data_IF_584006478116
#
_entry.id   IF_584006478116
#
_cell.length_a   1.000
_cell.length_b   1.000
_cell.length_c   1.000
_cell.angle_alpha   90.00
_cell.angle_beta   90.00
_cell.angle_gamma   90.00
#
_symmetry.space_group_name_H-M   'P 1'
#
loop_
_entity.id
_entity.type
_entity.pdbx_description
1 polymer ?
#
# COMPACT_ATOMS: atom_id res chain seq x y z
N UNK A 1 -8.91 -14.31 9.19
CA UNK A 1 -7.02 -14.85 9.70
C UNK A 1 -6.78 -13.85 10.72
N UNK A 2 -6.45 -14.83 11.42
CA UNK A 2 -5.94 -13.76 12.91
C UNK A 2 -4.38 -13.32 12.78
N UNK A 3 -3.79 -13.99 11.68
CA UNK A 3 -2.35 -13.70 11.42
C UNK A 3 -2.47 -12.61 10.89
N UNK A 4 -3.54 -11.93 10.08
CA UNK A 4 -3.09 -11.29 9.19
C UNK A 4 -3.52 -10.17 9.55
N UNK A 5 -4.65 -9.91 10.62
CA UNK A 5 -4.82 -8.54 11.86
C UNK A 5 -3.74 -8.48 12.54
N UNK A 6 -3.17 -9.31 13.10
CA UNK A 6 -2.19 -8.84 14.53
C UNK A 6 -0.90 -8.11 13.18
N UNK A 7 -0.53 -8.64 12.23
CA UNK A 7 0.56 -8.01 11.67
C UNK A 7 0.40 -7.10 11.14
N UNK A 8 -0.93 -6.81 10.15
CA UNK A 8 -1.04 -5.39 9.93
C UNK A 8 -1.25 -4.36 10.92
N UNK A 9 -2.00 -4.91 12.36
CA UNK A 9 -2.07 -4.21 13.33
C UNK A 9 -0.61 -3.84 13.78
N UNK A 10 0.19 -4.39 13.91
CA UNK A 10 1.67 -4.19 13.96
C UNK A 10 2.19 -3.30 13.32
N UNK A 11 2.35 -3.49 12.14
CA UNK A 11 2.80 -2.67 11.31
C UNK A 11 2.36 -1.46 11.00
N UNK A 12 1.29 -1.35 11.57
CA UNK A 12 0.37 0.07 11.59
C UNK A 12 0.61 0.90 12.63
N UNK A 13 0.38 -0.03 13.96
CA UNK A 13 0.87 1.00 15.00
C UNK A 13 2.55 1.60 15.30
N UNK A 14 2.98 0.50 14.52
CA UNK A 14 4.65 1.20 14.97
C UNK A 14 5.36 2.23 14.04
N UNK A 15 4.64 2.91 13.31
CA UNK A 15 4.77 3.71 12.43
C UNK A 15 3.46 4.98 12.96
N UNK A 16 2.46 5.02 14.06
CA UNK A 16 1.28 5.92 14.50
C UNK A 16 0.38 5.67 13.03
N UNK A 17 -0.10 4.48 12.29
CA UNK A 17 -0.74 4.41 11.51
C UNK A 17 -2.11 3.79 12.07
N UNK A 18 -2.72 3.34 11.03
CA UNK A 18 -3.86 2.52 11.44
C UNK A 18 -4.26 1.38 11.08
N UNK A 19 -4.82 0.26 11.23
CA UNK A 19 -5.77 -0.84 10.24
C UNK A 19 -7.24 -0.16 10.10
N UNK A 20 -7.45 -0.54 8.69
CA UNK A 20 -8.81 -0.66 8.58
C UNK A 20 -8.74 -2.16 7.85
N UNK A 21 -10.02 -2.37 8.38
CA UNK A 21 -10.59 -3.98 7.61
C UNK A 21 -11.60 -3.45 6.46
N UNK A 22 -11.68 -4.57 5.52
CA UNK A 22 -12.61 -4.32 5.03
C UNK A 22 -13.22 -5.87 4.60
N UNK A 23 -14.66 -5.90 5.01
CA UNK A 23 -15.75 -7.16 4.67
C UNK A 23 -16.00 -7.54 3.34
N UNK A 24 -15.78 -6.80 2.24
CA UNK A 24 -15.93 -6.88 1.04
C UNK A 24 -15.13 -6.01 -0.23
N UNK A 25 -14.14 -6.22 -0.94
CA UNK A 25 -13.65 -5.44 -1.97
C UNK A 25 -13.77 -4.03 -2.50
N UNK A 26 -15.23 -3.86 -2.25
CA UNK A 26 -16.12 -2.78 -3.17
C UNK A 26 -15.59 -1.74 -1.33
N UNK A 27 -15.24 -1.92 -0.69
CA UNK A 27 -15.21 -0.83 0.48
C UNK A 27 -13.68 -0.57 0.76
N UNK A 28 -12.99 -0.86 -0.26
CA UNK A 28 -11.51 -0.75 -0.66
C UNK A 28 -11.20 0.82 -1.01
N UNK A 29 -12.21 1.58 -2.08
CA UNK A 29 -12.14 3.13 -1.93
C UNK A 29 -12.08 3.81 -0.98
N UNK A 30 -13.35 3.63 -0.18
CA UNK A 30 -13.93 4.16 1.21
C UNK A 30 -12.56 3.89 2.27
N UNK A 31 -12.22 2.85 2.30
CA UNK A 31 -10.80 2.61 3.32
C UNK A 31 -9.63 3.25 2.78
N UNK A 32 -9.26 3.98 1.90
CA UNK A 32 -8.23 4.29 1.29
C UNK A 32 -8.74 6.06 1.52
N UNK A 33 -9.87 6.54 1.12
CA UNK A 33 -10.65 8.26 1.56
C UNK A 33 -10.06 8.22 3.09
N UNK A 34 -10.84 7.28 4.31
CA UNK A 34 -10.64 7.20 5.35
C UNK A 34 -9.16 7.92 5.76
N UNK A 35 -7.68 7.04 5.33
CA UNK A 35 -6.61 7.49 5.26
C UNK A 35 -6.48 8.63 5.15
N UNK A 36 -6.94 9.11 3.76
CA UNK A 36 -6.58 10.79 3.31
C UNK A 36 -6.90 11.55 3.74
N UNK A 37 -8.34 11.54 4.38
CA UNK A 37 -8.89 12.28 5.24
C UNK A 37 -8.23 12.79 6.18
N UNK A 38 -7.91 11.81 7.00
CA UNK A 38 -6.83 11.75 8.26
C UNK A 38 -5.55 12.26 8.28
N UNK A 39 -4.89 12.95 6.63
CA UNK A 39 -3.83 13.19 6.82
C UNK A 39 -3.45 15.17 6.93
N UNK A 40 -2.86 15.75 7.30
CA UNK A 40 -2.84 16.95 7.30
C UNK A 40 -1.72 17.94 6.45
N UNK A 41 -2.14 19.01 6.40
CA UNK A 41 -1.16 20.09 5.99
C UNK A 41 -1.65 20.03 5.00
N UNK A 42 -1.39 21.34 3.66
CA UNK A 42 -1.48 21.13 2.35
C UNK A 42 -0.63 20.85 1.38
N UNK A 43 0.01 19.90 1.47
CA UNK A 43 1.33 19.18 0.89
C UNK A 43 1.41 17.36 1.37
N UNK A 44 1.27 16.53 0.75
CA UNK A 44 1.22 15.11 0.95
C UNK A 44 2.06 14.53 -0.53
N UNK A 45 2.89 13.09 0.48
CA UNK A 45 3.70 12.30 -0.16
C UNK A 45 2.56 11.13 0.33
N UNK A 46 1.99 10.07 -0.88
CA UNK A 46 1.58 8.84 -0.94
C UNK A 46 2.12 7.97 -1.42
N UNK A 47 2.18 6.92 -0.72
CA UNK A 47 2.22 5.61 -1.48
C UNK A 47 1.50 4.45 -1.50
N UNK A 48 1.10 4.14 -2.38
CA UNK A 48 0.22 2.72 -2.30
C UNK A 48 1.30 1.58 -2.29
N UNK A 49 0.97 0.78 -1.92
CA UNK A 49 1.63 -0.68 -1.83
C UNK A 49 0.51 -2.40 -1.90
N UNK A 50 0.72 -1.98 -2.83
CA UNK A 50 -0.36 -3.21 -3.92
C UNK A 50 -0.21 -4.73 -3.85
N UNK A 51 -0.65 -5.58 -3.22
CA UNK A 51 -0.16 -6.78 -3.65
C UNK A 51 -0.69 -7.16 -5.04
N UNK A 52 -0.27 -8.10 -5.34
CA UNK A 52 -0.84 -8.24 -7.05
C UNK A 52 -0.36 -9.57 -7.29
N UNK A 53 -0.86 -10.44 -5.92
CA UNK A 53 -0.87 -12.27 -5.88
C UNK A 53 -2.08 -12.35 -6.71
N UNK A 54 -2.59 -13.94 -6.80
CA UNK A 54 -3.82 -14.15 -7.44
C UNK A 54 -4.90 -14.26 -6.28
N UNK A 55 -4.87 -14.21 -4.91
CA UNK A 55 -6.07 -13.86 -4.27
C UNK A 55 -7.00 -12.46 -4.29
N UNK A 56 -5.98 -11.54 -5.19
CA UNK A 56 -6.15 -9.88 -4.94
C UNK A 56 -7.10 -9.54 -6.65
N UNK A 57 -7.81 -10.74 -7.50
CA UNK A 57 -8.21 -10.66 -8.55
C UNK A 57 -9.17 -9.65 -8.61
N UNK A 58 -9.88 -9.64 -7.49
CA UNK A 58 -11.29 -8.71 -7.44
C UNK A 58 -10.88 -7.38 -6.40
N UNK A 59 -9.95 -7.47 -5.81
CA UNK A 59 -9.69 -6.18 -5.26
C UNK A 59 -9.20 -4.90 -6.31
N UNK A 60 -8.01 -5.73 -7.19
CA UNK A 60 -7.22 -5.27 -8.10
C UNK A 60 -8.69 -4.76 -9.21
N UNK A 61 -9.69 -5.40 -9.88
CA UNK A 61 -10.69 -5.06 -10.30
C UNK A 61 -11.51 -3.62 -9.75
N UNK A 62 -11.34 -3.62 -8.41
CA UNK A 62 -12.21 -2.55 -7.88
C UNK A 62 -11.11 -1.23 -7.64
N UNK A 63 -9.97 -1.46 -7.28
CA UNK A 63 -8.74 -0.42 -7.96
C UNK A 63 -8.54 0.07 -8.87
N UNK A 64 -8.70 -0.63 -10.28
CA UNK A 64 -8.55 -0.03 -11.68
C UNK A 64 -10.18 0.64 -11.86
N UNK A 65 -11.42 0.58 -11.49
CA UNK A 65 -12.59 0.55 -11.59
C UNK A 65 -12.84 1.71 -10.58
N UNK A 66 -12.45 1.86 -9.52
CA UNK A 66 -13.03 2.86 -8.59
C UNK A 66 -12.12 3.88 -7.58
N UNK A 67 -10.82 3.39 -7.48
CA UNK A 67 -9.89 4.44 -6.63
C UNK A 67 -9.74 5.76 -7.14
N UNK A 68 -9.30 5.97 -8.54
CA UNK A 68 -9.15 7.39 -9.07
C UNK A 68 -10.48 7.77 -8.95
N UNK A 69 -11.50 7.64 -9.81
CA UNK A 69 -12.47 8.30 -9.45
C UNK A 69 -13.65 8.82 -8.05
N UNK A 70 -13.12 7.77 -7.05
CA UNK A 70 -13.69 7.97 -5.66
C UNK A 70 -12.69 9.12 -4.61
N UNK A 71 -11.47 9.42 -5.31
CA UNK A 71 -10.29 10.59 -4.17
C UNK A 71 -10.64 11.64 -4.80
N UNK A 72 -10.83 12.07 -5.83
CA UNK A 72 -10.76 12.95 -6.87
C UNK A 72 -11.73 14.49 -5.79
N UNK A 73 -12.49 14.19 -4.79
CA UNK A 73 -12.61 15.22 -4.06
C UNK A 73 -11.66 15.57 -2.96
N UNK A 74 -11.65 14.30 -2.15
CA UNK A 74 -10.46 14.28 -1.02
C UNK A 74 -9.14 14.95 -1.78
N UNK A 75 -9.03 15.06 -3.22
CA UNK A 75 -7.71 15.64 -3.80
C UNK A 75 -7.66 16.86 -3.49
N UNK A 76 -8.74 17.73 -3.85
CA UNK A 76 -8.98 18.84 -3.94
C UNK A 76 -8.69 19.81 -2.70
N UNK A 77 -8.50 19.47 -1.76
CA UNK A 77 -8.27 19.86 -0.27
C UNK A 77 -6.56 20.08 -0.83
N UNK A 78 -5.45 19.59 -1.06
CA UNK A 78 -4.09 19.20 -1.06
C UNK A 78 -3.54 20.48 -2.45
N UNK A 79 -2.73 21.30 -2.06
CA UNK A 79 -2.24 22.50 -2.83
C UNK A 79 -1.38 21.80 -3.59
N UNK A 80 -0.55 20.29 -3.22
CA UNK A 80 0.38 19.62 -4.24
C UNK A 80 -0.11 18.32 -3.30
N UNK A 81 0.44 17.30 -4.64
CA UNK A 81 0.22 15.85 -3.99
C UNK A 81 1.18 15.07 -5.04
N UNK A 82 1.46 14.05 -4.17
CA UNK A 82 2.42 12.99 -5.31
C UNK A 82 2.17 12.00 -4.68
N UNK A 83 1.72 10.96 -5.60
CA UNK A 83 1.00 9.52 -5.32
C UNK A 83 1.64 8.38 -6.35
N UNK A 84 2.53 7.55 -5.28
CA UNK A 84 3.15 6.87 -5.94
C UNK A 84 2.69 5.06 -5.98
N UNK A 85 3.12 4.23 -6.84
CA UNK A 85 2.66 2.93 -6.36
C UNK A 85 3.79 2.06 -6.34
N UNK A 86 3.69 0.70 -5.70
CA UNK A 86 4.25 -0.13 -5.57
C UNK A 86 3.66 -1.32 -5.94
N UNK A 87 3.86 -2.24 -6.59
CA UNK A 87 3.14 -3.72 -6.52
C UNK A 87 3.70 -4.45 -6.05
N UNK A 88 3.67 -5.40 -5.52
CA UNK A 88 4.53 -6.79 -4.58
C UNK A 88 3.97 -7.97 -5.43
N UNK A 89 4.44 -9.41 -5.09
CA UNK A 89 3.96 -10.43 -4.83
C UNK A 89 4.82 -11.19 -4.04
N UNK A 90 4.81 -12.53 -4.02
CA UNK A 90 5.67 -13.47 -3.47
C UNK A 90 6.99 -13.86 -3.93
N UNK A 91 7.78 -14.26 -3.18
CA UNK A 91 9.07 -14.75 -3.72
C UNK A 91 8.88 -15.29 -4.41
N UNK A 92 9.92 -15.62 -5.77
CA UNK A 92 10.09 -16.19 -6.80
C UNK A 92 8.89 -16.12 -7.71
N UNK A 93 8.53 -15.46 -7.70
CA UNK A 93 7.59 -14.84 -9.02
C UNK A 93 7.97 -14.08 -9.84
N UNK A 94 7.10 -13.63 -11.09
CA UNK A 94 7.84 -12.92 -12.15
C UNK A 94 8.10 -11.30 -11.80
N UNK A 95 8.54 -11.04 -10.43
CA UNK A 95 8.74 -9.43 -9.46
C UNK A 95 8.34 -9.49 -8.32
N UNK A 96 9.69 -9.37 -7.32
CA UNK A 96 9.21 -9.11 -5.76
C UNK A 96 8.57 -7.78 -5.50
N UNK A 97 9.04 -6.80 -5.86
CA UNK A 97 8.47 -5.01 -5.99
C UNK A 97 8.93 -4.44 -7.26
N UNK A 98 7.59 -4.03 -7.22
CA UNK A 98 7.93 -3.20 -8.80
C UNK A 98 7.65 -1.77 -8.08
N UNK A 99 8.55 -0.59 -7.95
CA UNK A 99 7.72 0.60 -7.88
C UNK A 99 7.63 1.66 -9.12
N UNK A 100 6.96 2.11 -9.45
CA UNK A 100 6.50 3.30 -10.31
C UNK A 100 6.60 4.93 -9.65
N UNK A 101 6.95 5.76 -9.91
CA UNK A 101 7.50 6.97 -9.20
C UNK A 101 6.02 7.86 -9.54
N UNK A 102 6.29 9.04 -8.17
CA UNK A 102 5.35 9.55 -8.31
C UNK A 102 4.56 10.12 -9.20
N UNK A 103 3.84 10.08 -9.27
CA UNK A 103 2.78 11.40 -10.19
C UNK A 103 2.37 12.35 -9.09
N UNK A 104 2.09 13.60 -10.27
CA UNK A 104 1.30 15.13 -9.86
C UNK A 104 -0.42 15.03 -10.31
N UNK A 105 -0.78 13.96 -11.26
CA UNK A 105 -2.30 13.88 -11.70
C UNK A 105 -2.69 12.37 -11.39
N UNK A 106 -3.65 12.64 -10.91
CA UNK A 106 -4.67 11.60 -10.51
C UNK A 106 -4.99 10.25 -11.85
N UNK A 107 -4.81 10.80 -13.07
CA UNK A 107 -4.95 9.97 -14.52
C UNK A 107 -3.76 9.03 -14.53
N UNK A 108 -2.92 10.07 -14.20
CA UNK A 108 -1.47 9.11 -14.48
C UNK A 108 -1.64 8.10 -13.01
N UNK A 109 -1.78 8.07 -12.16
CA UNK A 109 -1.73 7.59 -10.94
C UNK A 109 -2.87 5.62 -11.58
N UNK A 110 -3.69 6.67 -12.35
CA UNK A 110 -5.09 5.42 -12.65
C UNK A 110 -4.22 4.56 -13.88
N UNK A 111 -3.47 5.12 -14.77
CA UNK A 111 -2.58 3.92 -15.77
C UNK A 111 -1.98 3.62 -15.25
N UNK A 112 -0.93 3.69 -14.03
CA UNK A 112 -0.26 2.90 -13.75
C UNK A 112 -0.61 1.72 -12.86
N UNK A 113 -2.07 2.03 -12.26
CA UNK A 113 -2.91 1.05 -11.27
C UNK A 113 -3.70 -0.21 -12.35
N UNK A 114 -4.25 0.78 -13.88
CA UNK A 114 -4.31 -0.08 -14.78
C UNK A 114 -3.06 -1.24 -14.97
N UNK A 115 -2.38 -1.61 -14.68
CA UNK A 115 -1.44 -2.18 -15.02
C UNK A 115 -0.88 -3.46 -14.25
N UNK A 116 -1.94 -3.17 -12.98
CA UNK A 116 -1.73 -4.01 -12.06
C UNK A 116 -2.43 -5.68 -12.79
N UNK A 117 -1.60 -6.46 -12.61
CA UNK A 117 -2.26 -8.00 -13.11
C UNK A 117 -2.08 -9.09 -11.49
N UNK A 118 -3.16 -9.31 -11.30
CA UNK A 118 -3.17 -10.45 -10.04
C UNK A 118 -2.56 -11.75 -10.77
N UNK A 119 -1.63 -12.04 -10.30
CA UNK A 119 -1.15 -13.65 -10.99
C UNK A 119 -0.08 -14.10 -9.83
N UNK A 120 0.69 -15.24 -9.81
CA UNK A 120 1.47 -15.82 -8.98
C UNK A 120 0.85 -15.95 -7.12
N UNK A 121 2.15 -15.96 -6.06
CA UNK A 121 1.23 -15.99 -4.94
C UNK A 121 0.97 -17.70 -5.14
N UNK A 122 1.02 -18.41 -3.33
CA UNK A 122 0.97 -19.98 -3.41
C UNK A 122 -0.05 -19.70 -1.73
N UNK A 123 0.72 -20.53 -1.03
CA UNK A 123 -0.40 -20.30 0.26
C UNK A 123 0.27 -18.64 0.98
N UNK A 124 -0.48 -18.34 1.46
CA UNK A 124 -0.07 -17.49 2.69
C UNK A 124 1.49 -18.33 3.25
N UNK A 125 2.38 -17.36 3.67
CA UNK A 125 1.86 -15.69 3.94
C UNK A 125 2.69 -14.63 2.50
N UNK A 126 3.02 -13.58 2.43
CA UNK A 126 3.34 -12.72 1.27
C UNK A 126 4.63 -12.23 1.66
N UNK A 127 4.97 -11.44 0.51
CA UNK A 127 5.94 -10.94 0.44
C UNK A 127 5.86 -9.18 1.10
N UNK A 128 5.41 -8.72 1.90
CA UNK A 128 4.63 -7.47 2.35
C UNK A 128 5.67 -7.00 3.12
N UNK A 129 6.66 -7.02 3.82
CA UNK A 129 8.22 -6.38 3.89
C UNK A 129 8.64 -5.93 2.83
N UNK A 130 9.36 -6.57 1.87
CA UNK A 130 9.82 -6.22 0.50
C UNK A 130 8.79 -4.88 -0.82
N UNK A 131 7.74 -5.31 -0.41
CA UNK A 131 6.71 -4.05 -0.76
C UNK A 131 7.35 -2.83 -0.21
N UNK A 132 6.52 -3.04 1.56
CA UNK A 132 6.94 -1.75 2.06
C UNK A 132 8.63 -1.27 2.27
N UNK A 133 9.20 -2.12 2.33
CA UNK A 133 10.73 -1.57 2.16
C UNK A 133 11.26 -0.63 0.54
N UNK A 134 10.29 -1.12 -0.63
CA UNK A 134 10.92 -0.67 -1.33
C UNK A 134 9.71 0.86 -1.88
N UNK A 135 8.59 0.64 -1.06
CA UNK A 135 7.80 2.01 -1.16
C UNK A 135 8.92 3.02 -0.46
N UNK A 136 9.62 2.75 0.86
CA UNK A 136 10.35 3.79 1.33
C UNK A 136 11.83 4.33 0.48
N UNK A 137 12.59 3.30 0.02
CA UNK A 137 13.54 3.89 -0.55
C UNK A 137 13.92 4.09 -2.03
N UNK A 138 12.45 3.86 -2.40
CA UNK A 138 12.97 3.79 -3.95
C UNK A 138 12.15 5.23 -4.31
N UNK A 139 11.62 6.30 -3.35
CA UNK A 139 10.74 7.74 -3.56
C UNK A 139 11.48 8.77 -2.98
N UNK A 140 11.65 9.61 -3.36
CA UNK A 140 12.19 11.06 -2.83
C UNK A 140 11.25 11.71 -2.24
N UNK A 141 11.00 11.58 -0.92
CA UNK A 141 9.96 11.93 -0.06
C UNK A 141 10.25 13.73 0.15
N UNK A 142 9.27 14.70 -0.20
CA UNK A 142 9.75 15.99 -0.04
C UNK A 142 8.40 16.32 0.65
N UNK A 143 7.13 16.12 0.65
CA UNK A 143 6.21 16.12 1.39
C UNK A 143 6.39 16.41 2.74
N UNK A 144 5.93 17.42 3.40
CA UNK A 144 5.78 17.34 5.14
C UNK A 144 5.12 16.11 5.50
N UNK A 145 3.48 15.80 4.82
CA UNK A 145 2.86 14.88 4.97
C UNK A 145 3.31 13.45 4.21
N UNK A 146 4.04 12.13 5.19
CA UNK A 146 4.13 11.61 3.89
C UNK A 146 3.33 9.98 4.59
N UNK A 147 2.78 9.21 3.78
CA UNK A 147 1.94 7.84 4.04
C UNK A 147 2.55 6.74 2.89
N UNK A 148 2.32 5.72 3.62
CA UNK A 148 2.39 4.25 2.88
C UNK A 148 1.03 3.75 2.95
N UNK A 149 0.07 3.40 2.40
CA UNK A 149 -1.12 2.66 2.08
C UNK A 149 -0.71 0.93 1.87
N UNK A 150 -0.78 0.09 2.59
CA UNK A 150 -0.74 -1.33 2.09
C UNK A 150 -1.77 -1.38 1.91
N UNK A 151 -1.99 -3.06 0.98
CA UNK A 151 -3.45 -2.89 0.35
C UNK A 151 -2.79 -4.22 -0.34
N UNK A 152 -3.89 -5.63 1.31
CA UNK A 152 -3.23 -6.93 1.21
C UNK A 152 -4.69 -7.94 1.57
N UNK A 153 -4.50 -8.75 1.72
CA UNK A 153 -4.94 -9.99 2.39
C UNK A 153 -4.49 -10.77 3.14
N UNK A 154 -3.23 -10.96 2.89
CA UNK A 154 -2.22 -11.97 3.58
C UNK A 154 -1.44 -11.48 4.32
N UNK A 155 -0.44 -11.99 5.34
CA UNK A 155 0.59 -11.70 6.28
C UNK A 155 1.65 -11.67 5.75
N UNK A 156 2.47 -10.95 6.07
CA UNK A 156 3.90 -10.63 5.88
C UNK A 156 4.70 -12.45 5.84
N UNK A 157 6.07 -12.82 5.33
CA UNK A 157 6.36 -14.25 5.86
C UNK A 157 7.18 -13.65 7.30
N UNK A 158 6.93 -14.65 8.26
CA UNK A 158 7.82 -14.70 9.48
C UNK A 158 9.23 -14.54 9.37
N UNK A 159 9.67 -15.05 8.55
CA UNK A 159 11.33 -14.82 8.52
C UNK A 159 11.85 -14.13 7.26
N UNK A 160 12.60 -13.34 6.99
CA UNK A 160 13.14 -13.11 5.70
C UNK A 160 13.44 -14.07 4.56
N UNK A 161 13.18 -13.79 3.92
CA UNK A 161 13.57 -14.69 2.38
C UNK A 161 14.56 -14.19 1.59
N UNK A 162 14.31 -12.48 1.86
CA UNK A 162 15.24 -11.94 0.67
C UNK A 162 16.06 -10.86 1.84
N UNK A 163 16.69 -9.84 1.42
CA UNK A 163 17.49 -8.68 2.17
C UNK A 163 16.87 -8.14 3.45
N UNK A 164 15.39 -8.29 2.78
CA UNK A 164 14.75 -7.09 3.86
C UNK A 164 14.66 -7.73 5.28
N UNK A 165 14.55 -7.15 6.04
CA UNK A 165 13.84 -7.39 7.48
C UNK A 165 12.42 -6.66 8.23
N UNK A 166 11.85 -7.20 8.89
CA UNK A 166 10.93 -6.76 9.49
C UNK A 166 11.49 -4.85 9.93
N UNK A 167 12.51 -4.70 10.63
CA UNK A 167 13.23 -3.94 11.31
C UNK A 167 13.69 -3.02 10.51
N UNK A 168 14.72 -3.38 9.49
CA UNK A 168 14.68 -2.35 7.90
C UNK A 168 13.68 -1.40 8.12
N UNK A 169 12.32 -2.02 7.93
CA UNK A 169 10.88 -1.55 7.56
C UNK A 169 10.56 -0.27 8.55
N UNK A 170 10.55 -0.77 9.63
CA UNK A 170 10.02 0.23 10.74
C UNK A 170 11.41 1.28 10.93
N UNK A 171 12.60 0.80 11.02
CA UNK A 171 13.39 1.73 11.09
C UNK A 171 13.86 3.12 10.04
N UNK A 172 13.19 2.56 8.73
CA UNK A 172 13.59 3.20 7.62
C UNK A 172 12.41 4.20 7.66
N UNK A 173 11.16 3.89 7.73
CA UNK A 173 9.92 4.12 7.98
C UNK A 173 9.90 5.49 9.15
N UNK A 174 11.16 5.29 10.37
CA UNK A 174 10.94 6.64 11.52
C UNK A 174 11.81 7.46 11.08
N UNK A 175 12.87 6.89 10.38
CA UNK A 175 13.97 7.70 9.98
C UNK A 175 13.23 9.05 8.47
N UNK A 176 12.34 8.31 8.07
CA UNK A 176 11.75 9.29 6.75
C UNK A 176 10.49 9.83 7.51
N UNK A 177 10.25 9.73 8.35
CA UNK A 177 8.69 10.42 9.38
C UNK A 177 7.72 10.03 8.30
N UNK A 178 7.60 8.50 7.88
CA UNK A 178 6.45 8.01 7.21
C UNK A 178 5.65 7.48 7.92
N UNK A 179 4.55 7.35 7.74
CA UNK A 179 3.45 6.56 8.33
C UNK A 179 2.94 5.67 7.64
N UNK A 180 2.67 4.28 8.32
CA UNK A 180 2.25 3.08 7.27
C UNK A 180 1.18 2.70 7.63
N UNK A 181 -0.16 3.03 6.87
CA UNK A 181 -1.18 2.46 7.12
C UNK A 181 -1.76 1.25 6.37
N UNK A 182 -2.64 0.56 7.04
CA UNK A 182 -2.91 -0.98 6.43
C UNK A 182 -4.17 -1.46 6.08
N UNK A 183 -4.38 -1.15 4.84
CA UNK A 183 -6.11 -2.32 4.08
C UNK A 183 -6.03 -3.10 4.29
N UNK A 184 -6.57 -4.42 4.88
CA UNK A 184 -6.69 -5.32 4.98
C UNK A 184 -7.83 -5.97 4.63
N UNK A 185 -7.98 -6.86 3.27
CA UNK A 185 -9.18 -7.08 2.54
C UNK A 185 -9.22 -8.23 2.93
N UNK A 186 -10.77 -8.88 2.33
CA UNK A 186 -11.00 -10.31 2.37
C UNK A 186 -10.36 -11.20 1.84
N UNK A 187 -10.07 -12.19 2.18
CA UNK A 187 -8.82 -13.38 1.28
C UNK A 187 -10.27 -14.32 1.36
N UNK A 188 -9.89 -15.14 -0.19
CA UNK A 188 -10.86 -16.12 -0.69
C UNK A 188 -10.71 -17.36 -0.28
#
# INVERSE_FOLDING_TARGET
MPLTVETFTEIAAETEGILLAADVEDELPERIRQVISRMEGPEMDLVLVIDTTQSMVNSIRVVQQDLVPSLLADMERFERYRIGVVFFRDYFEEYLARPYPFQEKLEDVQRIVNLARAAGGRDIPEAVYEGLYTGLVRYDWEAPERQIILIGDAPPHPRPRGAVTREMVFEKARELGVRINAIMLPHP
#
